data_IF_468411221001
#
_entry.id   IF_468411221001
#
_cell.length_a   1.000
_cell.length_b   1.000
_cell.length_c   1.000
_cell.angle_alpha   90.00
_cell.angle_beta   90.00
_cell.angle_gamma   90.00
#
_symmetry.space_group_name_H-M   'P 1'
#
loop_
_entity.id
_entity.type
_entity.pdbx_description
1 polymer ?
#
# COMPACT_ATOMS: atom_id res chain seq x y z
N UNK A 1 10.67 -5.22 -4.43
CA UNK A 1 10.05 -4.75 -3.48
C UNK A 1 11.55 -3.82 -2.79
N UNK A 2 11.72 -2.77 -3.22
CA UNK A 2 12.92 -2.22 -2.81
C UNK A 2 12.32 -1.96 -1.39
N UNK A 3 12.98 -2.39 -0.31
CA UNK A 3 12.39 -2.52 1.18
C UNK A 3 12.80 -0.94 1.98
N UNK A 4 14.13 -0.58 1.31
CA UNK A 4 14.68 0.55 1.39
C UNK A 4 13.83 2.52 1.26
N UNK A 5 12.75 1.79 0.50
CA UNK A 5 11.29 2.63 0.21
C UNK A 5 10.71 3.31 1.71
N UNK A 6 10.24 1.93 2.33
CA UNK A 6 9.80 2.08 3.80
C UNK A 6 10.31 3.05 4.53
N UNK A 7 11.61 3.58 4.67
CA UNK A 7 12.33 3.87 5.80
C UNK A 7 12.68 5.31 5.39
N UNK A 8 11.48 5.90 3.87
CA UNK A 8 12.30 6.68 3.64
C UNK A 8 10.86 7.97 4.09
N UNK A 9 10.99 9.51 4.38
CA UNK A 9 10.34 10.27 4.65
C UNK A 9 9.30 10.63 3.37
N UNK A 10 9.77 10.62 2.15
CA UNK A 10 9.88 10.85 1.07
C UNK A 10 8.19 9.72 0.30
N UNK A 11 8.76 8.46 0.97
CA UNK A 11 7.55 7.85 0.36
C UNK A 11 6.23 7.66 1.28
N UNK A 12 6.41 8.02 2.70
CA UNK A 12 5.06 8.36 4.06
C UNK A 12 4.55 9.56 3.30
N UNK A 13 4.99 10.67 3.27
CA UNK A 13 4.31 11.81 2.28
C UNK A 13 4.03 12.10 1.17
N UNK A 14 4.75 11.04 0.65
CA UNK A 14 3.92 11.08 -1.28
C UNK A 14 2.30 10.28 -1.15
N UNK A 15 1.69 11.21 -1.49
CA UNK A 15 0.31 11.28 -2.01
C UNK A 15 -0.28 9.72 -2.45
N UNK A 16 0.71 9.54 -3.26
CA UNK A 16 0.13 8.10 -4.73
C UNK A 16 0.34 7.34 -4.18
N UNK A 17 -0.95 6.41 -4.57
CA UNK A 17 -1.36 5.38 -4.38
C UNK A 17 -0.30 4.38 -4.20
N UNK A 18 0.34 3.11 -3.17
CA UNK A 18 1.65 2.52 -3.62
C UNK A 18 0.86 0.63 -3.10
N UNK A 19 1.43 0.01 -4.32
CA UNK A 19 1.48 -1.23 -3.90
C UNK A 19 2.67 -1.94 -3.94
N UNK A 20 3.28 -2.99 -3.28
CA UNK A 20 4.27 -3.90 -2.83
C UNK A 20 4.67 -5.11 -4.26
N UNK A 21 3.47 -5.10 -4.76
CA UNK A 21 3.53 -6.49 -5.54
C UNK A 21 2.66 -5.94 -6.61
N UNK A 22 3.78 -6.26 -8.75
CA UNK A 22 3.15 -6.93 -9.31
C UNK A 22 2.45 -7.87 -9.92
N UNK A 23 1.40 -7.14 -10.62
CA UNK A 23 1.64 -6.42 -11.75
C UNK A 23 0.32 -5.32 -11.31
N UNK A 24 -0.13 -5.44 -10.32
CA UNK A 24 -1.11 -4.20 -10.17
C UNK A 24 -1.16 -2.88 -9.31
N UNK A 25 -0.82 -1.94 -10.08
CA UNK A 25 -1.18 -0.95 -10.16
C UNK A 25 -2.29 -0.33 -9.43
N UNK A 26 -2.24 0.26 -8.27
CA UNK A 26 -3.28 0.51 -7.41
C UNK A 26 -4.06 1.35 -8.47
N UNK A 27 -5.29 1.71 -8.55
CA UNK A 27 -6.17 2.87 -9.26
C UNK A 27 -5.85 3.93 -8.64
N UNK A 28 -5.82 5.10 -9.55
CA UNK A 28 -4.98 6.38 -9.24
C UNK A 28 -6.33 7.09 -8.91
N UNK A 29 -7.23 6.66 -8.04
CA UNK A 29 -8.61 7.78 -7.75
C UNK A 29 -8.75 8.76 -6.73
N UNK A 30 -8.87 9.24 -6.52
CA UNK A 30 -8.54 10.64 -5.32
C UNK A 30 -9.15 9.73 -3.86
N UNK A 31 -9.85 8.70 -3.97
CA UNK A 31 -10.17 8.04 -2.63
C UNK A 31 -9.29 7.56 -2.22
N UNK A 32 -7.92 7.26 -3.43
CA UNK A 32 -7.10 6.23 -2.60
C UNK A 32 -5.89 6.68 -2.01
N UNK A 33 -5.81 8.21 -2.25
CA UNK A 33 -4.73 9.00 -2.24
C UNK A 33 -4.06 8.50 -0.67
N UNK A 34 -2.72 8.32 -0.68
CA UNK A 34 -1.87 7.96 0.83
C UNK A 34 -2.10 6.91 1.36
N UNK A 35 -2.57 5.63 0.03
CA UNK A 35 -2.58 3.80 0.37
C UNK A 35 -2.06 3.48 0.09
N UNK A 36 -1.49 2.26 0.77
CA UNK A 36 -0.54 1.12 0.64
C UNK A 36 -1.44 0.04 0.99
N UNK A 37 -1.29 -1.05 -0.32
CA UNK A 37 -1.67 -1.97 -0.99
C UNK A 37 -0.95 -3.40 -0.62
N UNK A 38 -1.50 -4.21 0.55
CA UNK A 38 -1.19 -5.36 0.63
C UNK A 38 -1.55 -6.67 0.08
N UNK A 39 -0.84 -7.72 -0.47
CA UNK A 39 -2.04 -8.68 -1.08
C UNK A 39 -1.44 -9.95 0.09
N UNK A 40 -2.96 -10.31 0.91
CA UNK A 40 -2.95 -11.59 1.20
C UNK A 40 -3.65 -12.87 1.02
N UNK A 41 -2.96 -13.53 0.99
CA UNK A 41 -3.04 -15.28 0.87
C UNK A 41 -4.42 -15.85 1.07
N UNK A 42 -5.16 -14.88 2.05
CA UNK A 42 -6.34 -15.50 2.20
C UNK A 42 -6.74 -16.43 2.51
N UNK A 43 -7.06 -16.72 3.78
CA UNK A 43 -7.34 -18.08 4.51
C UNK A 43 -8.03 -19.36 3.82
N UNK A 44 -9.06 -18.65 2.62
CA UNK A 44 -10.21 -19.26 2.55
C UNK A 44 -9.80 -19.94 0.90
N UNK A 45 -8.38 -19.35 0.75
CA UNK A 45 -7.94 -19.94 -0.59
C UNK A 45 -7.79 -18.94 -1.87
N UNK A 46 -8.75 -17.78 -1.45
CA UNK A 46 -8.41 -16.58 -2.37
C UNK A 46 -8.14 -15.26 -2.02
N UNK A 47 -6.95 -14.85 -2.72
CA UNK A 47 -6.23 -13.69 -2.51
C UNK A 47 -7.01 -12.36 -2.36
N UNK A 48 -6.77 -11.35 -1.08
CA UNK A 48 -7.54 -10.30 -0.92
C UNK A 48 -6.85 -9.15 -0.47
N UNK A 49 -7.19 -8.10 -0.95
CA UNK A 49 -5.73 -7.17 -0.66
C UNK A 49 -6.61 -6.14 0.50
N UNK A 50 -5.67 -5.54 1.35
CA UNK A 50 -5.79 -4.86 2.02
C UNK A 50 -5.19 -3.57 2.09
N UNK A 51 -5.53 -2.88 2.51
CA UNK A 51 -5.83 -1.33 1.89
C UNK A 51 -5.88 -0.45 3.26
N UNK A 52 -4.82 0.43 3.69
CA UNK A 52 -4.62 0.93 4.75
C UNK A 52 -4.19 2.28 4.45
N UNK A 53 -4.33 3.11 5.09
CA UNK A 53 -3.59 4.82 4.97
C UNK A 53 -2.15 4.65 5.66
N UNK A 54 -1.59 5.22 4.87
CA UNK A 54 0.35 5.51 5.48
C UNK A 54 -0.02 6.38 6.72
N UNK A 55 -1.23 7.11 7.05
CA UNK A 55 -1.08 7.62 8.24
C UNK A 55 -1.44 6.34 9.68
N UNK A 56 -2.43 5.41 9.08
CA UNK A 56 -3.00 4.34 10.28
C UNK A 56 -1.47 3.36 10.61
N UNK A 57 -0.80 3.97 9.30
CA UNK A 57 0.45 2.54 9.49
C UNK A 57 1.35 3.53 10.08
N UNK A 58 1.74 4.72 10.80
CA UNK A 58 2.45 5.58 10.71
C UNK A 58 2.33 5.50 12.52
N UNK A 59 0.87 5.78 13.27
CA UNK A 59 0.13 5.65 14.06
C UNK A 59 0.32 4.32 14.72
N UNK A 60 1.18 3.42 14.30
CA UNK A 60 1.24 1.58 14.60
C UNK A 60 2.03 1.47 15.49
#
# INVERSE_FOLDING_TARGET
MDAALLITREFWCDAAPWSAQWPVDPPRDAALRGTVWFRTSGSSGTPKWVVLTKSALLAS
#
